data_IF_434051165068
#
_entry.id   IF_434051165068
#
_cell.length_a   1.000
_cell.length_b   1.000
_cell.length_c   1.000
_cell.angle_alpha   90.00
_cell.angle_beta   90.00
_cell.angle_gamma   90.00
#
_symmetry.space_group_name_H-M   'P 1'
#
loop_
_entity.id
_entity.type
_entity.pdbx_description
1 polymer ?
#
# COMPACT_ATOMS: atom_id res chain seq x y z
N UNK A 1 -62.83 15.76 0.92
CA UNK A 1 -61.66 14.87 1.58
C UNK A 1 -60.34 14.45 0.96
N UNK A 2 -59.59 14.91 1.58
CA UNK A 2 -58.13 15.31 0.96
C UNK A 2 -57.61 13.59 0.39
N UNK A 3 -57.68 13.52 -1.14
CA UNK A 3 -56.76 12.78 -1.77
C UNK A 3 -55.19 13.24 -1.95
N UNK A 4 -54.53 13.28 -0.60
CA UNK A 4 -53.14 13.93 -1.21
C UNK A 4 -52.26 13.17 0.07
N UNK A 5 -50.85 12.76 -0.64
CA UNK A 5 -49.61 12.78 0.21
C UNK A 5 -49.39 10.64 0.89
N UNK A 6 -49.33 10.12 -0.40
CA UNK A 6 -48.78 8.70 -0.53
C UNK A 6 -47.33 8.52 -1.53
N UNK A 7 -46.66 10.17 -2.07
CA UNK A 7 -45.32 9.28 -3.00
C UNK A 7 -44.59 9.07 -1.84
N UNK A 8 -44.29 9.92 -0.98
CA UNK A 8 -43.14 9.58 -0.13
C UNK A 8 -42.73 8.53 1.07
N UNK A 9 -43.59 7.67 1.03
CA UNK A 9 -43.67 5.96 1.67
C UNK A 9 -43.17 5.13 0.67
N UNK A 10 -43.22 5.26 -0.95
CA UNK A 10 -42.80 4.47 -1.50
C UNK A 10 -41.73 5.15 -1.73
N UNK A 11 -40.80 6.14 -1.83
CA UNK A 11 -39.42 6.54 -2.30
C UNK A 11 -38.25 5.66 -0.93
N UNK A 12 -38.94 6.20 0.23
CA UNK A 12 -37.88 5.52 1.63
C UNK A 12 -38.15 3.41 1.43
N UNK A 13 -38.63 3.19 1.00
CA UNK A 13 -38.54 1.12 0.74
C UNK A 13 -37.95 0.86 -0.36
N UNK A 14 -36.62 1.72 -1.04
CA UNK A 14 -35.96 1.38 -2.28
C UNK A 14 -34.42 1.58 -1.98
N UNK A 15 -34.83 2.24 -0.71
CA UNK A 15 -32.92 3.03 0.04
C UNK A 15 -32.47 1.88 0.82
N UNK A 16 -32.80 0.43 1.56
CA UNK A 16 -32.67 -0.58 2.79
C UNK A 16 -31.63 -1.45 1.46
N UNK A 17 -31.64 -1.57 0.27
CA UNK A 17 -30.64 -2.81 -0.58
C UNK A 17 -29.48 -2.22 -0.56
N UNK A 18 -28.43 -1.48 -0.82
CA UNK A 18 -27.36 -0.95 -1.09
C UNK A 18 -25.83 -1.08 -0.17
N UNK A 19 -26.18 -1.74 1.26
CA UNK A 19 -25.69 -1.34 1.95
C UNK A 19 -24.62 -2.66 2.33
N UNK A 20 -24.76 -3.66 1.56
CA UNK A 20 -23.96 -4.83 2.13
C UNK A 20 -23.47 -5.46 0.59
N UNK A 21 -22.80 -4.61 -0.37
CA UNK A 21 -21.77 -4.39 -1.45
C UNK A 21 -20.58 -3.94 -0.63
N UNK A 22 -19.08 -4.61 -0.74
CA UNK A 22 -18.18 -3.72 -0.44
C UNK A 22 -17.42 -2.81 -1.47
N UNK A 23 -18.36 -2.19 -1.97
CA UNK A 23 -17.89 -0.83 -3.08
C UNK A 23 -16.67 -0.06 -2.40
N UNK A 24 -16.96 0.51 -1.34
CA UNK A 24 -16.01 1.54 -0.75
C UNK A 24 -14.55 0.95 -0.24
N UNK A 25 -14.64 -0.66 0.24
CA UNK A 25 -13.83 -1.26 0.27
C UNK A 25 -12.66 -1.57 -0.63
N UNK A 26 -13.67 -2.01 -1.93
CA UNK A 26 -12.59 -2.56 -2.61
C UNK A 26 -11.78 -1.26 -3.64
N UNK A 27 -12.72 -0.01 -3.66
CA UNK A 27 -12.07 1.11 -4.46
C UNK A 27 -10.89 1.08 -3.68
N UNK A 28 -11.36 1.50 -2.27
CA UNK A 28 -9.62 1.93 -1.47
C UNK A 28 -8.56 1.14 -1.75
N UNK A 29 -9.28 -0.35 -1.57
CA UNK A 29 -7.78 -1.01 -2.16
C UNK A 29 -7.28 -0.88 -3.39
N UNK A 30 -8.02 -0.75 -4.48
CA UNK A 30 -7.56 -0.56 -5.56
C UNK A 30 -7.25 1.00 -5.78
N UNK A 31 -7.47 1.97 -4.87
CA UNK A 31 -6.36 3.14 -5.28
C UNK A 31 -5.03 2.87 -4.26
N UNK A 32 -5.57 2.24 -3.50
CA UNK A 32 -3.71 1.98 -2.51
C UNK A 32 -3.05 1.17 -3.07
N UNK A 33 -3.58 -0.13 -3.99
CA UNK A 33 -2.38 -0.67 -4.64
C UNK A 33 -2.05 0.10 -5.96
N UNK A 34 -2.97 0.87 -6.45
CA UNK A 34 -2.30 2.07 -7.91
C UNK A 34 -0.90 2.99 -7.33
N UNK A 35 -1.41 3.52 -5.71
CA UNK A 35 -0.11 4.11 -5.02
C UNK A 35 0.99 3.55 -4.82
N UNK A 36 0.51 2.06 -4.59
CA UNK A 36 2.36 1.84 -3.91
C UNK A 36 2.43 1.09 -5.37
N UNK A 37 2.11 0.86 -6.79
CA UNK A 37 2.75 0.67 -7.97
C UNK A 37 3.26 1.86 -8.52
N UNK A 38 2.58 3.00 -7.75
CA UNK A 38 2.99 4.15 -8.71
C UNK A 38 4.26 5.29 -7.42
N UNK A 39 4.56 4.29 -6.60
CA UNK A 39 5.48 4.72 -5.76
C UNK A 39 6.43 3.09 -6.01
N UNK A 40 6.71 2.88 -7.30
CA UNK A 40 7.61 1.43 -7.76
C UNK A 40 7.75 0.26 -6.91
N UNK A 41 7.09 -0.08 -5.45
CA UNK A 41 6.73 -0.92 -5.09
C UNK A 41 7.07 -2.22 -5.45
N UNK A 42 6.66 -2.48 -6.78
CA UNK A 42 7.27 -3.75 -7.76
C UNK A 42 9.05 -3.89 -7.20
N UNK A 43 9.77 -2.86 -7.30
CA UNK A 43 11.17 -2.89 -6.99
C UNK A 43 11.63 -3.25 -5.66
N UNK A 44 11.02 -2.28 -4.26
CA UNK A 44 11.10 -1.86 -3.13
C UNK A 44 10.12 -3.12 -2.35
N UNK A 45 9.33 -3.17 -2.39
CA UNK A 45 8.72 -3.77 -2.10
C UNK A 45 7.40 -4.92 -2.40
N UNK A 46 8.41 -6.00 -3.29
CA UNK A 46 7.47 -6.74 -4.29
C UNK A 46 6.59 -8.00 -3.06
N UNK A 47 7.04 -8.83 -2.17
CA UNK A 47 6.14 -9.33 -0.99
C UNK A 47 4.77 -8.65 -0.92
N UNK A 48 4.41 -7.40 -0.73
CA UNK A 48 3.29 -6.59 -0.02
C UNK A 48 2.82 -6.52 -1.21
N UNK A 49 3.23 -5.97 -2.29
CA UNK A 49 2.74 -5.90 -3.63
C UNK A 49 1.98 -6.94 -4.26
N UNK A 50 2.40 -7.71 -4.22
CA UNK A 50 2.29 -9.37 -4.67
C UNK A 50 0.96 -9.28 -3.42
N UNK A 51 1.01 -9.72 -2.42
CA UNK A 51 -0.31 -9.96 -1.40
C UNK A 51 -1.39 -9.28 -2.13
N UNK A 52 -0.95 -7.83 -1.70
CA UNK A 52 -2.16 -6.96 -2.17
C UNK A 52 -2.66 -7.34 -3.24
N UNK A 53 -2.13 -7.31 -4.12
CA UNK A 53 -3.03 -7.44 -5.81
C UNK A 53 -3.42 -9.00 -5.65
N UNK A 54 -2.91 -10.41 -4.91
CA UNK A 54 -3.59 -11.42 -4.62
C UNK A 54 -4.71 -10.93 -3.73
N UNK A 55 -4.90 -10.72 -2.84
CA UNK A 55 -5.89 -10.08 -2.15
C UNK A 55 -7.18 -9.28 -2.61
N UNK A 56 -6.54 -8.10 -3.39
CA UNK A 56 -7.87 -7.40 -4.25
C UNK A 56 -8.18 -8.70 -5.27
N UNK A 57 -7.46 -9.76 -6.20
CA UNK A 57 -8.66 -10.50 -6.88
C UNK A 57 -9.24 -11.47 -6.43
N UNK A 58 -9.00 -12.34 -4.72
CA UNK A 58 -9.31 -12.77 -4.26
C UNK A 58 -11.12 -12.17 -3.55
N UNK A 59 -10.35 -10.69 -3.91
CA UNK A 59 -12.01 -10.09 -2.99
C UNK A 59 -12.69 -10.21 -4.27
N UNK A 60 -12.20 -9.73 -5.62
CA UNK A 60 -12.90 -9.73 -6.87
C UNK A 60 -13.76 -11.15 -6.94
N UNK A 61 -13.17 -12.22 -6.82
CA UNK A 61 -13.61 -13.44 -7.30
C UNK A 61 -14.80 -13.73 -6.23
N UNK A 62 -14.49 -13.66 -4.90
CA UNK A 62 -16.01 -13.93 -3.79
C UNK A 62 -16.71 -12.69 -4.08
N UNK A 63 -16.98 -11.69 -5.22
CA UNK A 63 -18.37 -11.21 -5.71
C UNK A 63 -18.88 -12.14 -6.85
N UNK A 64 -18.48 -13.27 -7.08
CA UNK A 64 -18.77 -13.89 -8.38
C UNK A 64 -20.19 -14.69 -8.16
N UNK A 65 -20.89 -14.63 -9.00
CA UNK A 65 -22.29 -14.80 -8.74
C UNK A 65 -22.09 -16.97 -8.00
N UNK A 66 -20.93 -17.84 -8.33
CA UNK A 66 -20.76 -19.24 -7.83
C UNK A 66 -20.05 -19.27 -6.45
N UNK A 67 -19.46 -17.74 -5.82
CA UNK A 67 -18.87 -18.16 -4.65
C UNK A 67 -19.29 -16.68 -3.78
N UNK A 68 -20.26 -16.13 -4.14
CA UNK A 68 -21.00 -14.84 -3.34
C UNK A 68 -21.15 -14.78 -1.83
N UNK A 69 -19.85 -13.95 -1.58
CA UNK A 69 -20.07 -13.34 -0.25
C UNK A 69 -19.42 -12.33 -0.14
N UNK A 70 -19.86 -11.73 0.07
CA UNK A 70 -19.83 -10.05 0.85
C UNK A 70 -18.50 -9.60 2.02
N UNK A 71 -19.10 -10.58 2.84
CA UNK A 71 -17.98 -10.23 3.90
C UNK A 71 -16.65 -11.03 3.32
N UNK A 72 -16.18 -12.27 2.86
CA UNK A 72 -15.19 -12.43 2.29
C UNK A 72 -14.64 -11.39 1.24
N UNK A 73 -15.63 -10.62 0.18
CA UNK A 73 -14.77 -9.77 -0.34
C UNK A 73 -14.61 -8.67 0.58
N UNK A 74 -15.06 -7.58 1.27
CA UNK A 74 -15.09 -6.85 2.66
C UNK A 74 -13.97 -7.41 2.90
N UNK A 75 -13.20 -8.46 3.59
CA UNK A 75 -12.02 -8.66 4.47
C UNK A 75 -10.88 -8.95 3.60
N UNK A 76 -10.96 -9.34 2.11
CA UNK A 76 -9.85 -9.49 1.00
C UNK A 76 -9.73 -7.96 0.80
N UNK A 77 -10.71 -7.10 0.31
CA UNK A 77 -10.50 -5.62 0.34
C UNK A 77 -9.65 -5.38 1.18
N UNK A 78 -10.10 -5.11 2.51
CA UNK A 78 -9.45 -4.46 4.23
C UNK A 78 -8.11 -5.13 3.62
N UNK A 79 -7.48 -6.10 4.06
CA UNK A 79 -6.28 -6.92 3.56
C UNK A 79 -5.65 -6.17 2.78
N UNK A 80 -5.86 -6.33 1.23
CA UNK A 80 -5.28 -6.03 0.53
C UNK A 80 -4.98 -4.57 0.39
N UNK A 81 -5.74 -3.73 0.75
CA UNK A 81 -5.50 -1.93 0.98
C UNK A 81 -4.16 -2.40 2.03
N UNK A 82 -4.41 -2.71 3.04
CA UNK A 82 -3.18 -2.60 4.26
C UNK A 82 -1.61 -3.38 3.59
N UNK A 83 -2.12 -4.31 2.72
CA UNK A 83 -0.47 -4.83 2.13
C UNK A 83 -0.13 -3.94 1.42
N UNK A 84 -0.81 -2.87 0.51
CA UNK A 84 -0.66 -1.91 -0.52
C UNK A 84 0.35 -0.91 0.09
N UNK A 85 -0.68 0.00 1.70
CA UNK A 85 -0.31 0.60 2.31
C UNK A 85 1.68 -0.02 3.06
N UNK A 86 1.71 -0.91 3.20
CA UNK A 86 2.96 -1.44 3.78
C UNK A 86 3.55 -1.45 2.38
N UNK A 87 3.64 -1.88 0.99
CA UNK A 87 4.37 -2.13 0.56
C UNK A 87 4.37 -0.24 -0.42
N UNK A 88 3.84 0.52 -0.32
CA UNK A 88 4.01 1.97 -0.67
C UNK A 88 4.77 2.74 0.09
N UNK A 89 4.34 2.43 1.54
CA UNK A 89 5.47 3.20 2.51
C UNK A 89 7.04 2.58 2.50
N UNK A 90 7.31 1.41 2.60
CA UNK A 90 8.70 1.16 2.33
C UNK A 90 9.21 1.42 1.04
N UNK A 91 8.28 1.24 -0.15
CA UNK A 91 9.16 1.67 -1.45
C UNK A 91 9.41 3.55 -1.42
N UNK A 92 8.50 4.08 -0.55
CA UNK A 92 8.86 5.85 -0.31
C UNK A 92 10.36 5.88 0.56
N UNK A 93 10.15 5.25 1.73
CA UNK A 93 11.58 5.15 2.42
C UNK A 93 12.34 5.15 1.25
N UNK A 94 12.50 3.95 0.45
CA UNK A 94 13.50 3.49 -0.17
C UNK A 94 13.85 4.93 -1.25
N UNK A 95 12.89 5.42 -2.02
CA UNK A 95 12.87 6.23 -3.05
C UNK A 95 13.67 7.62 -2.21
N UNK A 96 13.32 8.19 -1.38
CA UNK A 96 13.61 8.73 -0.21
C UNK A 96 14.98 9.15 -0.06
N UNK A 97 15.75 8.01 0.22
CA UNK A 97 17.07 7.73 0.83
C UNK A 97 17.91 7.47 -0.05
N UNK A 98 17.26 6.74 -1.33
CA UNK A 98 18.22 6.88 -2.70
C UNK A 98 18.20 8.20 -3.21
N UNK A 99 17.27 9.46 -3.49
CA UNK A 99 17.44 10.41 -3.25
C UNK A 99 18.35 11.19 -2.81
N UNK A 100 18.33 11.21 -1.38
CA UNK A 100 19.60 11.61 -0.52
C UNK A 100 20.59 10.89 -0.83
N UNK A 101 20.85 9.77 -0.95
CA UNK A 101 22.11 9.78 -1.61
C UNK A 101 22.90 9.95 -2.46
N UNK A 102 22.44 10.13 -3.67
CA UNK A 102 22.38 10.42 -5.07
C UNK A 102 22.35 11.91 -4.88
N UNK A 103 21.82 13.09 -4.68
CA UNK A 103 21.72 14.23 -5.02
C UNK A 103 22.74 15.01 -3.18
N UNK A 104 23.64 13.96 -2.63
CA UNK A 104 24.11 14.98 -1.34
C UNK A 104 25.98 14.81 -1.70
N UNK A 105 26.68 15.58 -2.06
CA UNK A 105 28.08 15.43 -1.84
C UNK A 105 28.45 14.79 -0.76
N UNK A 106 28.71 13.18 -1.09
CA UNK A 106 28.39 12.11 0.20
C UNK A 106 30.59 11.95 -0.13
N UNK A 107 31.52 11.52 0.63
CA UNK A 107 32.35 10.54 0.62
C UNK A 107 32.03 9.43 -0.18
N UNK A 108 33.46 8.87 -0.87
CA UNK A 108 33.19 7.64 -1.08
C UNK A 108 32.56 6.07 -0.11
N UNK A 109 33.49 6.50 0.85
CA UNK A 109 32.97 5.49 2.15
C UNK A 109 31.64 6.06 2.36
N UNK A 110 31.02 6.78 2.54
CA UNK A 110 29.85 7.27 2.90
C UNK A 110 28.81 6.41 2.16
N UNK A 111 29.05 7.10 0.84
CA UNK A 111 28.09 6.45 -0.28
C UNK A 111 28.35 5.25 -0.35
N UNK A 112 29.33 3.97 -0.24
CA UNK A 112 29.68 2.78 -0.22
C UNK A 112 28.82 1.91 0.65
N UNK A 113 28.88 2.79 2.04
CA UNK A 113 28.37 2.33 3.28
C UNK A 113 26.74 1.89 3.26
N UNK A 114 26.23 3.38 3.07
CA UNK A 114 24.90 3.55 3.01
C UNK A 114 24.32 3.08 1.32
N UNK A 115 24.94 2.39 0.47
CA UNK A 115 24.66 2.02 -1.04
C UNK A 115 24.60 0.20 -0.18
N UNK A 116 25.65 -0.33 0.48
CA UNK A 116 25.65 -1.62 1.17
C UNK A 116 24.03 -1.52 2.41
N UNK A 117 23.66 -0.83 2.89
CA UNK A 117 22.48 -1.10 3.79
C UNK A 117 21.37 -1.08 2.83
N UNK A 118 20.96 0.18 2.05
CA UNK A 118 20.41 -0.37 1.18
C UNK A 118 20.12 -1.41 0.51
N UNK A 119 21.33 -2.37 -0.01
CA UNK A 119 21.02 -3.31 -0.70
C UNK A 119 20.77 -4.09 0.32
N UNK A 120 21.03 -4.25 1.96
CA UNK A 120 20.52 -5.32 2.42
C UNK A 120 19.04 -4.93 2.82
N UNK A 121 18.75 -3.88 3.23
CA UNK A 121 17.67 -3.56 3.52
C UNK A 121 16.47 -3.52 1.87
N UNK A 122 17.07 -4.31 0.82
CA UNK A 122 15.95 -4.59 -0.47
C UNK A 122 16.03 -6.36 -0.22
N UNK A 123 17.04 -6.58 0.22
CA UNK A 123 17.24 -8.60 0.75
C UNK A 123 15.75 -8.66 1.41
N UNK A 124 16.04 -7.76 2.57
CA UNK A 124 15.00 -8.12 3.65
C UNK A 124 13.42 -7.59 3.40
N UNK A 125 13.49 -6.72 2.27
CA UNK A 125 12.00 -6.90 1.94
C UNK A 125 11.64 -7.44 0.71
N UNK A 126 12.40 -8.48 0.01
CA UNK A 126 12.55 -9.50 -0.45
C UNK A 126 11.68 -10.85 0.08
N UNK A 127 12.62 -11.15 1.53
CA UNK A 127 12.08 -11.64 2.32
C UNK A 127 11.18 -11.57 2.84
N UNK A 128 10.47 -10.38 3.14
CA UNK A 128 9.16 -10.03 3.70
C UNK A 128 9.16 -9.52 5.78
N UNK A 129 10.26 -9.49 5.84
CA UNK A 129 11.04 -8.72 6.95
C UNK A 129 11.35 -7.23 6.80
N UNK A 130 10.16 -6.51 6.87
CA UNK A 130 9.76 -5.32 6.99
C UNK A 130 10.56 -4.89 8.01
N UNK A 131 10.59 -4.67 9.08
CA UNK A 131 11.27 -4.59 10.45
C UNK A 131 12.90 -4.06 10.66
N UNK A 132 13.61 -5.12 10.01
CA UNK A 132 14.90 -5.09 9.09
C UNK A 132 15.18 -4.38 8.23
N UNK A 133 14.01 -4.49 7.33
CA UNK A 133 13.87 -3.86 5.91
C UNK A 133 14.24 -2.32 6.46
N UNK A 134 12.56 -1.90 7.08
CA UNK A 134 12.80 -0.46 7.28
C UNK A 134 14.19 0.09 8.86
N UNK A 135 14.37 -0.49 9.15
CA UNK A 135 15.71 -0.41 10.40
C UNK A 135 17.28 -0.35 8.87
N UNK A 136 17.22 -0.95 8.01
CA UNK A 136 19.16 -0.82 7.24
C UNK A 136 18.63 0.44 6.44
N UNK A 137 17.17 1.26 6.37
CA UNK A 137 16.90 1.98 5.46
C UNK A 137 17.25 3.56 6.51
N UNK A 138 16.48 3.08 7.50
CA UNK A 138 16.46 3.89 8.57
C UNK A 138 18.29 4.32 8.97
N UNK A 139 19.06 3.58 8.88
CA UNK A 139 20.64 3.32 9.11
C UNK A 139 21.32 4.36 7.93
N UNK A 140 20.89 3.72 6.82
CA UNK A 140 21.52 4.01 5.70
C UNK A 140 21.44 5.56 5.25
N UNK A 141 20.34 6.45 6.01
CA UNK A 141 19.60 7.73 5.95
C UNK A 141 20.69 8.33 7.27
N UNK A 142 20.60 7.80 8.70
CA UNK A 142 21.49 7.92 9.51
C UNK A 142 22.89 8.96 8.55
N UNK A 143 23.48 7.23 8.49
CA UNK A 143 24.80 7.75 7.87
C UNK A 143 25.39 8.57 6.53
N UNK A 144 23.82 8.62 5.87
CA UNK A 144 23.98 10.12 5.05
C UNK A 144 23.69 11.00 5.46
N UNK A 145 22.93 11.44 6.56
CA UNK A 145 22.77 12.69 7.35
C UNK A 145 23.74 13.14 8.08
N UNK A 146 24.66 12.58 8.65
CA UNK A 146 25.76 12.98 9.66
C UNK A 146 27.20 13.55 8.92
N UNK A 147 27.37 12.39 8.22
CA UNK A 147 28.45 12.78 7.38
C UNK A 147 28.80 13.69 5.86
N UNK A 148 27.81 14.96 6.40
CA UNK A 148 27.72 16.02 5.58
C UNK A 148 29.48 16.23 4.87
N UNK A 149 29.65 16.89 3.86
CA UNK A 149 31.13 17.15 4.19
C UNK A 149 30.45 18.68 3.38
N UNK A 150 30.78 19.09 4.81
CA UNK A 150 30.47 21.06 4.67
C UNK A 150 31.62 21.29 3.68
N UNK A 151 31.39 22.67 2.84
CA UNK A 151 32.01 23.20 1.81
C UNK A 151 33.64 23.59 1.89
#
# INVERSE_FOLDING_TARGET
MCLQSYPLVFFFLLLVGCASYPTQELSNARQALKAAQDADAAHHAPIHLNKATELLSNAEHALEPKDLSYARARNNALASKTEAIKARKLSLAFALTIKELNDRPLSIPVHNEASQLLEQAKDAAQSGDDILASSLISQARTVIQTNIKEP
#
